data_IF_908796269836
#
_entry.id   IF_908796269836
#
_cell.length_a   1.000
_cell.length_b   1.000
_cell.length_c   1.000
_cell.angle_alpha   90.00
_cell.angle_beta   90.00
_cell.angle_gamma   90.00
#
_symmetry.space_group_name_H-M   'P 1'
#
loop_
_entity.id
_entity.type
_entity.pdbx_description
1 polymer ?
#
# COMPACT_ATOMS: atom_id res chain seq x y z
N UNK A 1 9.88 -5.18 -10.05
CA UNK A 1 9.28 -3.40 -10.13
C UNK A 1 10.87 -2.90 -9.13
N UNK A 2 10.39 -1.26 -9.25
CA UNK A 2 11.72 -0.24 -9.11
C UNK A 2 11.67 0.49 -8.16
N UNK A 3 12.35 1.42 -7.69
CA UNK A 3 11.90 2.80 -6.66
C UNK A 3 11.74 1.68 -5.12
N UNK A 4 10.47 2.89 -4.17
CA UNK A 4 10.01 2.31 -3.40
C UNK A 4 9.31 1.14 -3.13
N UNK A 5 8.96 0.70 -4.50
CA UNK A 5 7.81 -0.28 -4.52
C UNK A 5 8.64 -1.87 -4.23
N UNK A 6 10.13 -1.53 -3.98
CA UNK A 6 10.67 -3.17 -4.47
C UNK A 6 10.67 -3.38 -2.97
N UNK A 7 10.39 -2.87 -1.61
CA UNK A 7 9.88 -3.10 -0.30
C UNK A 7 8.87 -3.93 -0.36
N UNK A 8 7.97 -3.56 -1.18
CA UNK A 8 7.20 -4.78 -1.69
C UNK A 8 7.41 -6.45 -1.28
N UNK A 9 8.82 -6.83 -1.75
CA UNK A 9 9.09 -8.05 -1.67
C UNK A 9 10.57 -8.07 -0.45
N UNK A 10 10.27 -7.35 0.20
CA UNK A 10 11.64 -7.50 1.30
C UNK A 10 10.84 -8.12 2.53
N UNK A 11 11.40 -9.30 2.75
CA UNK A 11 10.66 -10.12 3.33
C UNK A 11 11.95 -10.18 4.43
N UNK A 12 13.28 -9.00 4.69
CA UNK A 12 14.08 -9.03 5.92
C UNK A 12 12.88 -8.84 7.08
N UNK A 13 13.30 -9.92 8.07
CA UNK A 13 12.19 -10.22 9.69
C UNK A 13 12.29 -9.43 10.52
N UNK A 14 12.92 -7.54 9.72
CA UNK A 14 13.38 -7.02 10.71
C UNK A 14 11.69 -6.25 10.84
N UNK A 15 10.54 -6.31 10.07
CA UNK A 15 9.26 -5.86 9.91
C UNK A 15 8.66 -5.95 11.45
N UNK A 16 8.12 -5.14 11.84
CA UNK A 16 7.28 -5.13 13.07
C UNK A 16 5.78 -5.21 12.79
N UNK A 17 5.33 -6.43 12.92
CA UNK A 17 4.32 -7.09 12.94
C UNK A 17 3.29 -6.75 14.58
N UNK A 18 2.14 -5.76 14.00
CA UNK A 18 1.54 -5.27 15.25
C UNK A 18 -0.14 -5.26 14.73
N UNK A 19 -0.90 -5.95 15.21
CA UNK A 19 -2.22 -6.48 15.26
C UNK A 19 -2.93 -5.33 15.68
N UNK A 20 -4.10 -4.66 15.42
CA UNK A 20 -5.01 -3.16 15.39
C UNK A 20 -6.67 -3.63 15.13
N UNK A 21 -7.13 -2.46 16.05
CA UNK A 21 -8.96 -2.56 16.05
C UNK A 21 -8.80 -1.07 14.79
N UNK A 22 -8.55 -0.65 15.21
CA UNK A 22 -8.65 0.51 14.07
C UNK A 22 -8.11 0.34 12.46
N UNK A 23 -10.16 0.36 11.76
CA UNK A 23 -9.86 0.00 10.41
C UNK A 23 -8.91 0.65 9.32
N UNK A 24 -8.27 -0.32 8.71
CA UNK A 24 -7.34 -0.15 7.58
C UNK A 24 -7.84 -0.46 6.21
N UNK A 25 -8.96 -0.23 6.19
CA UNK A 25 -9.54 -0.46 4.89
C UNK A 25 -9.09 0.81 3.88
N UNK A 26 -8.75 0.65 2.60
CA UNK A 26 -8.51 2.07 1.86
C UNK A 26 -9.34 2.24 1.02
N UNK A 27 -9.53 4.00 1.13
CA UNK A 27 -10.54 4.30 0.10
C UNK A 27 -9.15 4.95 -1.22
N UNK A 28 -9.30 4.43 -2.70
CA UNK A 28 -8.87 4.98 -3.81
C UNK A 28 -9.53 5.56 -4.75
N UNK A 29 -9.29 6.92 -5.45
CA UNK A 29 -9.43 7.21 -6.65
C UNK A 29 -8.58 7.84 -7.08
N UNK A 30 -9.05 7.37 -8.77
CA UNK A 30 -8.24 8.25 -9.87
C UNK A 30 -9.32 8.84 -10.91
N UNK A 31 -9.06 10.25 -10.51
CA UNK A 31 -10.14 11.69 -11.07
C UNK A 31 -11.89 11.18 -10.81
N UNK A 32 -12.04 10.84 -11.13
CA UNK A 32 -13.73 10.19 -10.81
C UNK A 32 -14.12 9.02 -10.31
N UNK A 33 -12.93 7.69 -10.74
CA UNK A 33 -12.77 6.56 -10.85
C UNK A 33 -12.63 6.01 -9.54
N UNK A 34 -13.41 5.22 -8.75
CA UNK A 34 -13.08 3.94 -7.81
C UNK A 34 -12.63 2.90 -7.94
N UNK A 35 -11.62 3.34 -7.39
CA UNK A 35 -10.54 1.84 -7.40
C UNK A 35 -10.74 1.07 -5.76
N UNK A 36 -10.85 -0.02 -5.93
CA UNK A 36 -10.77 -1.29 -5.51
C UNK A 36 -10.11 -2.14 -5.18
N UNK A 37 -9.29 -2.61 -3.98
CA UNK A 37 -8.70 -3.64 -3.49
C UNK A 37 -9.53 -5.56 -3.53
N UNK A 38 -9.19 -6.18 -4.29
CA UNK A 38 -9.99 -7.39 -4.57
C UNK A 38 -10.72 -7.45 -5.48
N UNK A 39 -10.66 -6.41 -6.69
CA UNK A 39 -11.81 -6.50 -7.47
C UNK A 39 -11.90 -5.43 -8.43
N UNK A 40 -11.19 -4.68 -8.04
CA UNK A 40 -10.54 -3.86 -9.92
C UNK A 40 -9.23 -4.44 -10.41
N UNK A 41 -9.46 -5.00 -11.44
CA UNK A 41 -8.09 -5.32 -11.77
C UNK A 41 -7.14 -4.41 -12.80
N UNK A 42 -5.79 -4.36 -12.60
CA UNK A 42 -4.89 -3.44 -12.90
C UNK A 42 -4.94 -2.94 -14.52
N UNK A 43 -5.58 -3.74 -15.37
CA UNK A 43 -5.67 -3.41 -16.49
C UNK A 43 -6.95 -2.25 -17.02
N UNK A 44 -8.11 -2.09 -16.00
CA UNK A 44 -8.71 -1.11 -16.01
C UNK A 44 -8.15 -0.04 -15.34
N UNK A 45 -7.10 0.17 -13.90
CA UNK A 45 -7.17 1.31 -13.57
C UNK A 45 -6.15 2.19 -14.30
N UNK A 46 -5.40 2.17 -15.57
CA UNK A 46 -5.13 2.95 -16.64
C UNK A 46 -4.69 2.04 -17.76
N UNK A 47 -4.69 3.25 -18.92
CA UNK A 47 -4.48 2.36 -20.33
C UNK A 47 -2.98 1.76 -20.18
N UNK A 48 -1.90 1.83 -19.43
CA UNK A 48 -0.80 1.47 -19.58
C UNK A 48 -0.61 -0.03 -19.69
N UNK A 49 0.39 -0.61 -20.33
CA UNK A 49 1.08 -1.91 -19.88
C UNK A 49 1.16 -2.26 -18.52
N UNK A 50 0.51 -3.86 -18.27
CA UNK A 50 0.95 -4.13 -16.79
C UNK A 50 2.55 -4.73 -16.92
N UNK A 51 3.09 -4.45 -16.23
CA UNK A 51 4.17 -4.64 -15.49
C UNK A 51 4.25 -6.30 -14.96
N UNK A 52 5.27 -6.66 -15.16
CA UNK A 52 5.20 -8.30 -14.38
C UNK A 52 6.47 -8.94 -13.96
N UNK A 53 6.41 -9.91 -12.88
CA UNK A 53 8.00 -10.72 -12.40
C UNK A 53 6.89 -11.90 -12.02
N UNK A 54 7.91 -12.93 -11.29
CA UNK A 54 8.01 -14.35 -10.71
C UNK A 54 6.60 -13.87 -10.03
N UNK A 55 6.79 -12.72 -8.87
CA UNK A 55 6.11 -12.77 -7.90
C UNK A 55 4.88 -11.61 -7.56
N UNK A 56 5.05 -10.91 -9.01
CA UNK A 56 3.72 -9.73 -8.85
C UNK A 56 3.34 -9.27 -10.60
N UNK A 57 2.32 -8.56 -10.52
CA UNK A 57 2.10 -7.67 -11.93
C UNK A 57 1.93 -6.14 -11.17
N UNK A 58 2.14 -4.79 -11.51
CA UNK A 58 1.87 -3.68 -11.36
C UNK A 58 1.65 -2.82 -12.51
N UNK A 59 1.24 -2.03 -12.16
CA UNK A 59 1.23 -0.58 -13.05
C UNK A 59 2.01 0.45 -11.65
N UNK A 60 2.57 1.50 -12.89
CA UNK A 60 3.00 2.43 -11.72
C UNK A 60 2.52 3.82 -12.37
N UNK A 61 2.15 4.67 -11.60
CA UNK A 61 1.80 6.22 -11.92
C UNK A 61 2.61 7.11 -10.94
N UNK A 62 2.70 7.95 -11.59
CA UNK A 62 3.21 9.57 -10.76
C UNK A 62 2.35 10.83 -10.97
N UNK A 63 2.42 11.45 -10.18
CA UNK A 63 1.52 12.82 -10.40
C UNK A 63 2.43 13.64 -10.84
N UNK A 64 2.53 15.09 -10.67
CA UNK A 64 3.11 16.15 -10.56
C UNK A 64 4.14 16.54 -9.54
N UNK A 65 3.39 16.15 -8.47
CA UNK A 65 4.23 16.37 -7.34
C UNK A 65 5.47 15.45 -7.13
N UNK A 66 5.64 14.48 -7.89
CA UNK A 66 6.67 13.34 -7.42
C UNK A 66 6.07 12.20 -6.16
N UNK A 67 5.07 12.34 -6.46
CA UNK A 67 4.30 11.01 -5.62
C UNK A 67 4.11 10.08 -6.72
N UNK A 68 4.59 9.00 -6.42
CA UNK A 68 4.23 7.34 -6.93
C UNK A 68 3.90 6.39 -6.72
N UNK A 69 2.82 5.73 -7.51
CA UNK A 69 1.84 4.56 -7.00
C UNK A 69 2.17 3.57 -7.47
N UNK A 70 1.99 2.65 -7.40
CA UNK A 70 2.60 1.31 -7.68
C UNK A 70 1.19 0.52 -6.89
N UNK A 71 0.47 0.03 -8.19
CA UNK A 71 -0.95 -0.46 -8.19
C UNK A 71 -0.33 -2.31 -8.25
N UNK A 72 -0.54 -2.92 -7.40
CA UNK A 72 -0.05 -4.38 -7.21
C UNK A 72 -0.68 -5.36 -7.00
N UNK A 73 -0.90 -6.16 -8.46
CA UNK A 73 -1.78 -7.52 -8.07
C UNK A 73 -0.44 -8.70 -7.54
N UNK A 74 -0.58 -9.25 -6.33
CA UNK A 74 0.36 -10.57 -6.11
C UNK A 74 -0.50 -11.75 -6.84
N UNK A 75 1.11 -12.54 -7.36
CA UNK A 75 0.41 -13.50 -8.22
C UNK A 75 0.13 -14.80 -7.55
N UNK A 76 0.19 -15.01 -6.41
CA UNK A 76 -0.41 -16.15 -5.76
C UNK A 76 -1.92 -15.80 -5.84
N UNK A 77 -2.21 -14.68 -4.97
CA UNK A 77 -3.48 -14.40 -4.33
C UNK A 77 -4.65 -13.51 -5.33
N UNK A 78 -3.73 -12.77 -6.06
CA UNK A 78 -4.44 -11.13 -6.35
C UNK A 78 -5.09 -11.38 -8.31
N UNK A 79 -4.55 -12.73 -8.73
CA UNK A 79 -4.82 -13.18 -10.20
C UNK A 79 -5.18 -11.83 -11.33
N UNK A 80 -4.83 -10.87 -11.16
CA UNK A 80 -4.28 -9.65 -11.70
C UNK A 80 -5.31 -8.46 -11.17
N UNK A 81 -6.00 -9.00 -9.99
CA UNK A 81 -6.63 -8.06 -9.06
C UNK A 81 -5.61 -7.17 -8.04
N UNK A 82 -6.15 -5.69 -7.69
CA UNK A 82 -4.98 -5.03 -7.12
C UNK A 82 -5.47 -5.82 -5.47
N UNK A 83 -4.24 -5.61 -4.73
CA UNK A 83 -4.24 -5.78 -3.59
C UNK A 83 -3.13 -5.39 -2.81
N UNK A 84 -2.27 -5.01 -3.28
CA UNK A 84 -1.54 -4.43 -2.65
C UNK A 84 -1.35 -2.83 -3.40
N UNK A 85 -1.00 -1.54 -2.83
CA UNK A 85 -0.84 -0.35 -3.24
C UNK A 85 0.70 0.27 -2.29
N UNK A 86 2.01 0.57 -3.01
CA UNK A 86 3.09 1.35 -2.70
C UNK A 86 2.81 2.82 -3.16
N UNK A 87 3.59 3.74 -2.36
CA UNK A 87 2.95 5.34 -2.19
C UNK A 87 4.53 5.59 -1.25
N UNK A 88 5.01 6.48 -2.39
CA UNK A 88 5.88 7.22 -1.92
C UNK A 88 6.54 8.49 -2.83
N UNK A 89 7.30 9.16 -2.04
CA UNK A 89 8.04 10.58 -2.75
C UNK A 89 9.61 10.17 -2.77
N UNK A 90 9.84 9.46 -4.44
CA UNK A 90 11.14 9.14 -4.58
C UNK A 90 11.96 9.25 -5.43
N UNK A 91 10.64 10.28 -6.36
CA UNK A 91 11.35 10.89 -7.42
C UNK A 91 10.29 10.19 -8.57
N UNK A 92 11.22 10.41 -10.27
CA UNK A 92 10.27 10.01 -11.01
C UNK A 92 11.14 8.70 -11.36
N UNK A 93 10.31 7.17 -11.80
CA UNK A 93 10.86 6.41 -12.62
C UNK A 93 10.42 6.10 -13.78
N UNK A 94 10.85 5.37 -14.74
CA UNK A 94 10.78 5.14 -15.92
C UNK A 94 9.94 4.85 -16.49
N UNK A 95 9.68 3.45 -15.30
CA UNK A 95 7.96 2.59 -15.78
C UNK A 95 7.01 3.17 -15.21
N UNK A 96 7.09 4.85 -14.70
CA UNK A 96 5.93 5.06 -13.86
C UNK A 96 5.63 6.02 -14.94
N UNK A 97 3.88 6.35 -15.27
CA UNK A 97 3.79 6.87 -16.28
C UNK A 97 2.99 8.35 -15.38
N UNK A 98 3.28 9.35 -16.18
CA UNK A 98 2.40 10.43 -15.55
C UNK A 98 0.79 10.39 -15.94
N UNK A 99 0.26 10.79 -14.51
CA UNK A 99 -0.89 11.18 -14.67
C UNK A 99 -1.47 12.33 -14.55
N UNK A 100 -2.23 12.88 -15.25
CA UNK A 100 -3.11 14.03 -15.01
C UNK A 100 -4.39 14.06 -14.28
N UNK A 101 -4.52 12.80 -14.19
CA UNK A 101 -6.09 12.37 -13.29
C UNK A 101 -5.25 12.23 -11.55
N UNK A 102 -5.75 13.40 -10.62
CA UNK A 102 -5.26 13.26 -9.34
C UNK A 102 -5.95 11.67 -9.14
N UNK A 103 -4.24 10.96 -8.22
CA UNK A 103 -4.74 10.12 -7.45
C UNK A 103 -5.40 10.77 -5.87
N UNK A 104 -6.01 9.40 -5.16
CA UNK A 104 -6.39 10.14 -3.95
C UNK A 104 -5.99 8.90 -3.14
N UNK A 105 -5.74 8.55 -2.27
CA UNK A 105 -5.62 7.26 -1.58
C UNK A 105 -5.93 8.10 0.13
N UNK A 106 -6.90 7.35 1.01
CA UNK A 106 -7.02 7.81 2.27
C UNK A 106 -7.34 6.21 2.84
N UNK A 107 -6.76 6.24 4.56
CA UNK A 107 -7.22 5.21 5.35
C UNK A 107 -8.12 6.09 5.93
N UNK A 108 -9.32 5.56 6.94
CA UNK A 108 -10.25 6.35 7.64
C UNK A 108 -9.48 6.67 9.16
N UNK A 109 -8.92 8.17 9.43
CA UNK A 109 -7.98 8.34 10.39
C UNK A 109 -6.57 8.00 10.95
N UNK A 110 -5.99 7.29 9.69
CA UNK A 110 -4.68 6.97 9.55
C UNK A 110 -3.77 7.78 8.42
N UNK A 111 -2.93 8.61 8.98
CA UNK A 111 -2.37 8.74 8.63
C UNK A 111 -0.95 8.10 7.23
N UNK A 112 -0.67 8.86 5.68
CA UNK A 112 0.36 7.76 5.22
C UNK A 112 1.11 8.61 5.41
N UNK A 113 1.30 9.48 3.90
CA UNK A 113 2.78 9.60 3.67
C UNK A 113 3.35 11.21 4.24
N UNK A 114 2.40 11.11 5.20
CA UNK A 114 2.89 12.71 6.19
C UNK A 114 3.16 11.73 7.86
N UNK A 115 3.04 10.89 8.17
CA UNK A 115 3.17 9.85 9.29
C UNK A 115 4.50 9.89 10.00
N UNK A 116 4.51 10.24 11.19
CA UNK A 116 5.59 10.23 12.18
C UNK A 116 5.58 8.83 12.92
N UNK A 117 6.54 8.87 13.97
CA UNK A 117 6.45 7.85 14.45
C UNK A 117 5.61 7.85 15.84
N UNK A 118 6.00 9.06 15.80
CA UNK A 118 4.52 9.98 17.36
C UNK A 118 3.28 9.88 16.96
N UNK A 119 2.66 9.97 15.65
CA UNK A 119 1.40 9.95 15.34
C UNK A 119 0.81 8.48 15.23
N UNK A 120 1.66 8.01 14.75
CA UNK A 120 1.51 6.13 14.85
C UNK A 120 0.98 5.67 16.24
N UNK A 121 2.32 5.81 16.64
CA UNK A 121 2.33 5.89 18.56
C UNK A 121 0.95 6.35 19.25
N UNK A 122 0.43 7.33 19.15
CA UNK A 122 -0.32 8.05 19.11
C UNK A 122 -1.65 7.63 19.09
N UNK A 123 -1.79 7.07 17.85
CA UNK A 123 -3.15 7.01 17.13
C UNK A 123 -3.51 4.97 17.46
N UNK A 124 -2.05 4.26 17.48
CA UNK A 124 -2.48 2.92 17.45
C UNK A 124 -1.90 2.64 19.44
N UNK A 125 -1.62 3.21 20.41
CA UNK A 125 -1.14 3.32 21.47
C UNK A 125 0.18 1.89 21.78
N UNK A 126 0.81 1.81 20.53
CA UNK A 126 1.56 1.04 20.76
C UNK A 126 2.77 1.47 20.90
N UNK A 127 3.53 1.28 21.79
CA UNK A 127 5.27 1.79 22.10
C UNK A 127 6.02 1.18 21.02
N UNK A 128 5.99 -0.17 20.67
CA UNK A 128 6.92 -1.23 20.01
C UNK A 128 7.07 -0.27 18.34
N UNK A 129 6.33 0.88 18.33
CA UNK A 129 6.38 1.58 17.23
C UNK A 129 7.73 2.36 16.73
N UNK A 130 8.01 3.11 18.26
CA UNK A 130 8.15 4.32 18.42
C UNK A 130 9.85 4.46 18.21
N UNK A 131 10.83 3.37 17.46
CA UNK A 131 11.83 3.74 17.07
C UNK A 131 12.45 2.40 15.67
N UNK A 132 11.33 1.95 15.21
CA UNK A 132 11.19 1.06 14.18
C UNK A 132 11.29 1.49 13.09
N UNK A 133 12.09 0.97 11.89
CA UNK A 133 12.40 1.37 10.29
C UNK A 133 11.29 0.69 9.49
N UNK A 134 10.62 -0.39 10.42
CA UNK A 134 9.61 -1.23 9.35
C UNK A 134 8.61 -0.96 10.35
N UNK A 135 7.26 -1.39 10.04
CA UNK A 135 6.15 -1.14 10.86
C UNK A 135 4.86 -2.08 9.77
N UNK A 136 4.48 -3.10 10.16
CA UNK A 136 3.20 -2.89 9.32
C UNK A 136 2.35 -3.74 10.59
N UNK A 137 1.38 -3.03 10.25
CA UNK A 137 0.37 -3.05 11.27
C UNK A 137 -1.21 -3.80 10.14
N UNK A 138 -1.64 -4.74 10.90
CA UNK A 138 -3.07 -5.52 11.07
C UNK A 138 -4.32 -5.37 11.52
N UNK A 139 -5.22 -5.45 10.58
CA UNK A 139 -6.25 -5.53 10.53
C UNK A 139 -7.16 -6.64 10.44
N UNK A 140 -7.41 -7.68 11.23
CA UNK A 140 -8.34 -8.66 10.36
C UNK A 140 -9.61 -8.60 10.52
N UNK A 141 -10.61 -8.80 9.47
CA UNK A 141 -12.33 -8.99 9.54
C UNK A 141 -12.74 -10.27 8.84
N UNK A 142 -13.40 -10.78 10.10
CA UNK A 142 -14.16 -11.86 9.25
C UNK A 142 -14.94 -11.70 8.05
N UNK A 143 -14.95 -12.22 7.12
CA UNK A 143 -15.98 -12.36 6.27
C UNK A 143 -16.78 -13.39 6.10
N UNK A 144 -17.77 -13.39 5.02
CA UNK A 144 -18.88 -14.47 4.86
C UNK A 144 -18.08 -16.07 4.48
N UNK A 145 -18.73 -17.03 4.59
CA UNK A 145 -17.94 -18.29 4.37
C UNK A 145 -16.76 -19.11 4.92
N UNK A 146 -16.65 -17.92 6.24
CA UNK A 146 -15.21 -18.21 7.08
C UNK A 146 -14.00 -18.00 6.62
N UNK A 147 -14.13 -17.17 5.77
CA UNK A 147 -13.17 -16.17 5.32
C UNK A 147 -12.40 -14.88 6.23
N UNK A 148 -11.30 -14.64 6.38
CA UNK A 148 -10.92 -13.54 6.85
C UNK A 148 -10.47 -12.34 5.83
N UNK A 149 -10.39 -10.98 5.97
CA UNK A 149 -9.90 -10.02 5.25
C UNK A 149 -9.12 -9.59 6.09
N UNK A 150 -7.48 -9.73 5.18
CA UNK A 150 -6.46 -9.01 6.11
C UNK A 150 -6.34 -7.89 5.32
N UNK A 151 -6.78 -6.63 6.69
CA UNK A 151 -5.94 -5.29 6.08
C UNK A 151 -4.88 -4.53 6.69
N UNK A 152 -3.53 -4.30 5.89
CA UNK A 152 -2.55 -4.14 6.44
C UNK A 152 -2.37 -2.46 6.20
N UNK A 153 -1.25 -1.68 6.85
CA UNK A 153 -0.42 -0.37 5.91
C UNK A 153 1.29 -0.77 6.72
N UNK A 154 1.66 -0.61 5.53
CA UNK A 154 3.07 -0.66 6.41
C UNK A 154 4.03 0.38 6.50
N UNK A 155 4.69 1.37 7.40
CA UNK A 155 5.46 2.16 7.27
C UNK A 155 6.71 1.51 7.06
N UNK A 156 7.14 2.51 5.93
CA UNK A 156 9.16 2.63 5.88
C UNK A 156 9.72 3.42 6.53
N UNK A 157 10.83 3.87 7.19
CA UNK A 157 11.39 4.88 7.85
C UNK A 157 12.86 4.88 7.49
N UNK A 158 13.59 6.21 7.23
CA UNK A 158 14.93 5.95 7.12
C UNK A 158 15.38 7.13 8.36
N UNK A 159 15.82 6.53 9.75
CA UNK A 159 15.25 7.29 10.85
C UNK A 159 14.13 7.66 11.20
N UNK A 160 14.33 9.26 11.00
CA UNK A 160 12.73 10.21 11.95
C UNK A 160 11.66 9.69 9.98
N UNK A 161 12.67 10.00 9.08
CA UNK A 161 11.84 10.38 7.72
C UNK A 161 10.99 9.28 7.11
N UNK A 162 9.68 9.52 7.04
CA UNK A 162 8.96 8.76 6.35
C UNK A 162 9.03 8.24 5.13
N UNK A 163 9.95 7.23 4.51
CA UNK A 163 10.10 6.87 2.88
C UNK A 163 8.73 6.58 2.07
N UNK A 164 8.32 5.78 2.53
CA UNK A 164 6.81 5.52 1.86
C UNK A 164 6.19 4.33 2.62
N UNK A 165 4.44 4.11 2.00
CA UNK A 165 3.91 3.46 2.70
C UNK A 165 3.24 2.02 2.12
N UNK A 166 3.03 0.95 2.34
CA UNK A 166 2.52 -0.11 1.43
C UNK A 166 1.31 -0.37 2.01
N UNK A 167 0.11 -0.25 1.41
CA UNK A 167 -1.52 -0.85 2.19
C UNK A 167 -1.51 -1.80 1.29
N UNK A 168 -2.01 -3.02 1.88
CA UNK A 168 -2.41 -4.15 1.20
C UNK A 168 -3.97 -4.72 1.73
N UNK A 169 -4.88 -5.34 0.91
CA UNK A 169 -5.48 -5.99 1.18
C UNK A 169 -5.94 -7.58 0.59
N UNK A 170 -6.14 -8.76 1.64
CA UNK A 170 -6.06 -10.01 1.17
C UNK A 170 -7.03 -10.88 1.96
N UNK A 171 -7.97 -11.65 1.27
CA UNK A 171 -9.12 -12.37 1.98
C UNK A 171 -8.61 -13.89 1.72
N UNK A 172 -8.48 -14.50 3.07
CA UNK A 172 -7.89 -15.95 2.59
C UNK A 172 -8.93 -16.62 4.00
N UNK A 173 -8.43 -17.88 3.90
CA UNK A 173 -9.09 -18.85 4.90
C UNK A 173 -8.49 -19.54 5.54
#
# INVERSE_FOLDING_TARGET
>A
MTGFATQYYDEDGSLTEISTIVPLSPTITIGKKTVQMEVTHLSQIFSTYVEKDSSAHWICLHDDDGTNYWFISDNEMGAGLLTALAISRDGIHKECVNTTERVSVSVSGVPLLNATHGDLVELFGKKAIGNRKKILLYQETPVQDGFVQNNTVSYYFDGEKLRGVIIGQITSN
#
